data_IF_373099136507
#
_entry.id   IF_373099136507
#
_cell.length_a   1.000
_cell.length_b   1.000
_cell.length_c   1.000
_cell.angle_alpha   90.00
_cell.angle_beta   90.00
_cell.angle_gamma   90.00
#
_symmetry.space_group_name_H-M   'P 1'
#
loop_
_entity.id
_entity.type
_entity.pdbx_description
1 polymer ?
#
# COMPACT_ATOMS: atom_id res chain seq x y z
N UNK A 1 33.97 0.72 -19.68
CA UNK A 1 33.51 1.58 -18.46
C UNK A 1 31.98 1.71 -19.11
N UNK A 2 31.20 0.95 -19.88
CA UNK A 2 29.94 1.18 -20.25
C UNK A 2 29.01 0.50 -19.55
N UNK A 3 29.41 -0.72 -19.03
CA UNK A 3 28.62 -1.80 -18.61
C UNK A 3 28.03 -1.16 -17.27
N UNK A 4 28.90 -0.46 -16.13
CA UNK A 4 28.10 -0.08 -15.06
C UNK A 4 26.63 0.91 -14.88
N UNK A 5 26.85 1.87 -15.63
CA UNK A 5 25.64 2.86 -16.06
C UNK A 5 24.76 1.92 -16.39
N UNK A 6 24.21 1.23 -17.31
CA UNK A 6 23.28 0.17 -17.30
C UNK A 6 22.91 -0.68 -15.92
N UNK A 7 23.30 -1.28 -15.15
CA UNK A 7 23.44 -1.92 -13.84
C UNK A 7 22.83 -0.72 -12.82
N UNK A 8 23.25 0.37 -12.70
CA UNK A 8 22.46 1.47 -12.33
C UNK A 8 21.23 1.72 -12.30
N UNK A 9 20.92 1.99 -13.76
CA UNK A 9 19.85 2.54 -13.99
C UNK A 9 18.64 1.33 -13.92
N UNK A 10 19.32 0.20 -14.16
CA UNK A 10 18.25 -1.05 -13.48
C UNK A 10 17.92 -1.06 -12.31
N UNK A 11 18.89 -0.95 -11.01
CA UNK A 11 18.98 -1.12 -9.88
C UNK A 11 17.66 0.17 -9.15
N UNK A 12 18.05 1.42 -10.26
CA UNK A 12 17.16 2.58 -9.68
C UNK A 12 15.58 2.06 -10.01
N UNK A 13 15.27 1.66 -11.00
CA UNK A 13 14.21 1.17 -11.83
C UNK A 13 13.19 -0.03 -10.92
N UNK A 14 14.57 -0.94 -10.14
CA UNK A 14 13.99 -1.61 -9.28
C UNK A 14 13.75 -1.08 -7.61
N UNK A 15 14.14 -0.39 -6.91
CA UNK A 15 14.12 0.56 -6.19
C UNK A 15 12.58 1.44 -6.33
N UNK A 16 12.44 1.70 -7.11
CA UNK A 16 11.28 2.68 -7.54
C UNK A 16 9.96 1.88 -7.67
N UNK A 17 9.90 0.58 -8.19
CA UNK A 17 8.68 -0.37 -8.55
C UNK A 17 8.87 -1.00 -7.12
N UNK A 18 9.75 -1.07 -6.36
CA UNK A 18 9.26 -1.69 -4.80
C UNK A 18 8.42 -0.71 -4.12
N UNK A 19 9.19 0.59 -4.06
CA UNK A 19 8.12 2.13 -3.79
C UNK A 19 7.06 2.00 -4.20
N UNK A 20 6.74 2.06 -5.28
CA UNK A 20 5.33 1.78 -5.96
C UNK A 20 4.42 0.76 -5.47
N UNK A 21 5.37 -0.73 -5.28
CA UNK A 21 4.40 -1.56 -4.33
C UNK A 21 4.06 -1.48 -3.10
N UNK A 22 4.82 -0.64 -2.55
CA UNK A 22 4.84 -0.66 -0.99
C UNK A 22 3.65 0.85 -0.80
N UNK A 23 3.24 1.68 -2.18
CA UNK A 23 2.72 2.82 -1.92
C UNK A 23 1.41 2.27 -2.87
N UNK A 24 0.97 1.56 -3.72
CA UNK A 24 0.28 0.67 -3.71
C UNK A 24 -0.18 -0.53 -3.06
N UNK A 25 0.50 -1.40 -2.34
CA UNK A 25 0.33 -2.11 -1.10
C UNK A 25 0.24 -1.46 0.30
N UNK A 26 -0.68 -0.25 0.07
CA UNK A 26 -1.01 -0.07 1.58
C UNK A 26 -1.23 -1.09 2.18
N UNK A 27 -0.75 -1.27 3.38
CA UNK A 27 -0.85 -3.06 4.12
C UNK A 27 -1.71 -3.33 4.80
N UNK A 28 -2.67 -4.46 4.17
CA UNK A 28 -3.94 -4.65 4.86
C UNK A 28 -3.97 -4.13 6.16
N UNK A 29 -3.07 -4.23 7.19
CA UNK A 29 -3.28 -3.41 8.50
C UNK A 29 -3.22 -1.79 8.47
N UNK A 30 -2.90 -1.06 7.29
CA UNK A 30 -2.98 0.06 7.15
C UNK A 30 -4.49 0.45 6.71
N UNK A 31 -4.99 0.05 5.66
CA UNK A 31 -5.97 -0.13 5.14
C UNK A 31 -7.10 -0.27 6.80
N UNK A 32 -6.65 -0.99 6.95
CA UNK A 32 -7.35 -1.26 8.32
C UNK A 32 -7.88 -0.20 9.67
N UNK A 33 -6.96 -0.11 9.81
CA UNK A 33 -6.22 1.15 10.77
C UNK A 33 -6.95 2.65 9.96
N UNK A 34 -7.09 3.29 8.62
CA UNK A 34 -7.42 4.22 7.88
C UNK A 34 -9.21 4.15 8.27
N UNK A 35 -9.95 2.93 7.50
CA UNK A 35 -11.32 2.73 7.89
C UNK A 35 -11.95 2.31 9.46
N UNK A 36 -10.85 2.25 10.17
CA UNK A 36 -11.09 2.47 11.78
C UNK A 36 -10.91 3.12 12.03
N UNK A 37 -10.23 4.65 11.50
CA UNK A 37 -10.16 6.10 12.05
C UNK A 37 -11.57 6.63 11.66
N UNK A 38 -11.79 6.51 10.28
CA UNK A 38 -13.42 6.57 9.63
C UNK A 38 -14.81 6.24 10.29
N UNK A 39 -14.21 5.12 10.67
CA UNK A 39 -15.59 4.50 11.93
C UNK A 39 -15.71 5.46 12.87
N UNK A 40 -14.40 6.07 13.67
CA UNK A 40 -14.60 6.40 14.94
C UNK A 40 -14.84 8.18 14.41
N UNK A 41 -14.83 8.94 13.36
CA UNK A 41 -15.25 10.10 13.22
C UNK A 41 -16.94 10.33 12.52
N UNK A 42 -16.93 8.56 12.31
CA UNK A 42 -19.00 8.38 11.89
C UNK A 42 -18.53 8.63 10.41
N UNK A 43 -17.80 8.80 9.34
CA UNK A 43 -18.19 8.42 8.29
C UNK A 43 -18.35 7.68 7.81
N UNK A 44 -18.13 6.21 8.08
CA UNK A 44 -18.46 4.79 7.94
C UNK A 44 -19.13 4.13 8.78
N UNK A 45 -20.09 2.84 8.82
CA UNK A 45 -20.67 2.46 9.57
C UNK A 45 -19.59 1.03 9.56
N UNK A 46 -20.34 0.48 11.09
CA UNK A 46 -19.70 -0.81 11.62
C UNK A 46 -19.32 -1.89 10.23
N UNK A 47 -20.72 -1.84 9.77
CA UNK A 47 -21.13 -2.99 8.40
C UNK A 47 -19.85 -2.35 7.12
N UNK A 48 -19.33 -1.19 6.50
CA UNK A 48 -18.86 -1.07 6.36
C UNK A 48 -17.98 -1.01 6.34
N UNK A 49 -16.74 -0.85 7.41
CA UNK A 49 -15.93 -1.26 7.89
C UNK A 49 -15.20 -2.88 7.96
N UNK A 50 -16.26 -3.52 8.25
CA UNK A 50 -15.89 -4.77 8.46
C UNK A 50 -15.92 -5.54 6.61
N UNK A 51 -16.91 -4.63 5.91
CA UNK A 51 -16.39 -5.11 4.64
C UNK A 51 -15.09 -4.75 3.79
N UNK A 52 -14.57 -3.37 4.02
CA UNK A 52 -13.17 -3.23 4.05
C UNK A 52 -12.21 -3.49 4.86
N UNK A 53 -12.53 -4.24 5.51
CA UNK A 53 -11.74 -5.19 6.76
C UNK A 53 -11.26 -6.55 5.87
N UNK A 54 -12.38 -7.11 5.60
CA UNK A 54 -12.67 -8.57 5.07
C UNK A 54 -12.01 -8.46 3.93
N UNK A 55 -12.18 -7.11 2.77
CA UNK A 55 -11.09 -7.01 1.61
C UNK A 55 -9.66 -6.68 1.89
N UNK A 56 -9.25 -6.10 2.56
CA UNK A 56 -8.36 -5.94 2.92
C UNK A 56 -7.37 -7.27 3.36
N UNK A 57 -7.98 -8.44 4.12
CA UNK A 57 -7.51 -9.66 4.62
C UNK A 57 -7.62 -10.93 3.30
N UNK A 58 -8.39 -10.29 2.22
CA UNK A 58 -8.56 -11.67 1.38
C UNK A 58 -7.10 -11.53 -0.06
#
# INVERSE_FOLDING_TARGET
MATRQQEAVVAAQKEQAAYIQQVAGTSPAEQIAQAQQLLQSGAISQDEFDKMKAKALS
#
